data_IF_887420092920
#
_entry.id   IF_887420092920
#
_cell.length_a   1.000
_cell.length_b   1.000
_cell.length_c   1.000
_cell.angle_alpha   90.00
_cell.angle_beta   90.00
_cell.angle_gamma   90.00
#
_symmetry.space_group_name_H-M   'P 1'
#
loop_
_entity.id
_entity.type
_entity.pdbx_description
1 polymer ?
#
# COMPACT_ATOMS: atom_id res chain seq x y z
N UNK A 1 19.17 14.18 -11.31
CA UNK A 1 18.47 13.36 -10.36
C UNK A 1 17.24 12.92 -10.61
N UNK A 2 17.16 12.17 -10.92
CA UNK A 2 15.50 11.33 -11.07
C UNK A 2 14.44 11.20 -9.66
N UNK A 3 13.96 11.98 -9.45
CA UNK A 3 12.53 11.57 -8.15
C UNK A 3 12.18 10.45 -8.57
N UNK A 4 11.92 9.57 -7.50
CA UNK A 4 11.17 8.34 -7.35
C UNK A 4 9.27 8.55 -7.18
N UNK A 5 8.80 9.80 -7.65
CA UNK A 5 7.42 10.54 -7.33
C UNK A 5 6.40 9.81 -8.88
N UNK A 6 6.87 8.69 -8.52
CA UNK A 6 5.60 7.92 -9.95
C UNK A 6 5.32 7.00 -8.90
N UNK A 7 3.67 6.69 -9.67
CA UNK A 7 2.36 5.41 -9.09
C UNK A 7 1.96 5.40 -10.39
N UNK A 8 1.63 3.91 -10.40
CA UNK A 8 0.87 3.27 -11.53
C UNK A 8 0.04 2.49 -10.66
N UNK A 9 -1.55 2.54 -11.34
CA UNK A 9 -2.46 1.88 -11.43
C UNK A 9 -2.47 0.88 -11.18
N UNK A 10 -2.65 -0.36 -10.50
CA UNK A 10 -2.77 -1.60 -10.63
C UNK A 10 -4.00 -2.58 -10.63
N UNK A 11 -4.16 -3.54 -10.57
CA UNK A 11 -5.13 -4.05 -10.02
C UNK A 11 -5.40 -4.70 -8.82
N UNK A 12 -4.43 -5.01 -7.81
CA UNK A 12 -4.38 -5.07 -6.51
C UNK A 12 -4.63 -3.15 -5.91
N UNK A 13 -4.67 -2.29 -6.57
CA UNK A 13 -4.68 -1.08 -6.13
C UNK A 13 -6.79 -0.96 -6.20
N UNK A 14 -7.00 -1.20 -7.62
CA UNK A 14 -8.77 -1.47 -7.58
C UNK A 14 -9.53 -2.52 -6.63
N UNK A 15 -8.65 -3.35 -6.35
CA UNK A 15 -9.76 -4.49 -5.43
C UNK A 15 -9.65 -3.95 -4.05
N UNK A 16 -8.05 -3.33 -3.46
CA UNK A 16 -8.07 -2.85 -2.54
C UNK A 16 -9.14 -1.59 -1.98
N UNK A 17 -9.15 -0.61 -3.11
CA UNK A 17 -10.49 0.14 -3.27
C UNK A 17 -11.80 -0.36 -3.05
N UNK A 18 -12.29 -1.15 -3.77
CA UNK A 18 -13.43 -1.76 -4.18
C UNK A 18 -13.78 -2.66 -2.56
N UNK A 19 -13.14 -3.14 -1.96
CA UNK A 19 -12.59 -3.98 -0.64
C UNK A 19 -13.01 -2.86 0.67
N UNK A 20 -12.47 -1.92 0.10
CA UNK A 20 -12.84 -0.87 1.15
C UNK A 20 -13.88 0.40 1.20
N UNK A 21 -14.50 0.66 -0.20
CA UNK A 21 -15.68 0.80 -0.27
C UNK A 21 -16.84 -0.32 0.25
N UNK A 22 -16.79 -1.19 -0.15
CA UNK A 22 -17.73 -2.45 0.59
C UNK A 22 -17.73 -2.61 1.90
N UNK A 23 -16.67 -2.13 2.63
CA UNK A 23 -16.51 -2.27 4.00
C UNK A 23 -17.39 -1.06 4.51
N UNK A 24 -16.99 0.02 4.02
CA UNK A 24 -17.82 1.65 4.20
C UNK A 24 -19.27 1.49 3.81
N UNK A 25 -19.50 0.88 2.95
CA UNK A 25 -21.03 0.67 2.68
C UNK A 25 -22.00 -0.14 3.56
N UNK A 26 -20.88 -1.35 4.24
CA UNK A 26 -21.45 -2.12 5.20
C UNK A 26 -21.37 -1.72 6.69
N UNK A 27 -20.47 -0.27 6.16
CA UNK A 27 -20.29 0.52 7.88
C UNK A 27 -19.61 -0.27 8.72
N UNK A 28 -18.66 -1.50 8.34
CA UNK A 28 -18.07 -1.98 9.21
C UNK A 28 -17.22 -0.99 10.22
N UNK A 29 -16.82 -1.45 11.80
CA UNK A 29 -16.12 -0.44 12.72
C UNK A 29 -14.31 -0.15 12.47
N UNK A 30 -14.28 -1.67 11.60
CA UNK A 30 -12.75 -1.60 10.99
C UNK A 30 -12.15 -2.89 9.97
N UNK A 31 -11.47 -2.78 9.62
CA UNK A 31 -10.93 -3.79 8.76
C UNK A 31 -9.65 -4.03 8.34
N UNK A 32 -8.97 -4.59 7.94
CA UNK A 32 -7.47 -5.33 7.68
C UNK A 32 -7.08 -5.34 6.28
N UNK A 33 -5.86 -4.56 5.59
CA UNK A 33 -5.73 -5.08 4.21
C UNK A 33 -3.88 -5.33 5.00
N UNK A 34 -3.71 -6.77 4.20
CA UNK A 34 -2.38 -6.93 4.42
C UNK A 34 -1.47 -7.98 3.37
N UNK A 35 -0.53 -7.41 3.59
CA UNK A 35 0.52 -8.66 2.37
C UNK A 35 1.86 -8.00 2.23
N UNK A 36 2.59 -8.70 1.79
CA UNK A 36 3.74 -8.70 1.93
C UNK A 36 4.24 -7.10 1.96
N UNK A 37 5.42 -6.82 2.17
CA UNK A 37 5.99 -5.64 2.06
C UNK A 37 6.53 -5.46 0.85
N UNK A 38 6.31 -4.05 0.02
CA UNK A 38 6.90 -3.77 -1.27
C UNK A 38 5.93 -4.27 -2.17
N UNK A 39 4.95 -4.45 -2.12
CA UNK A 39 4.42 -5.01 -3.52
C UNK A 39 2.88 -3.56 -3.90
N UNK A 40 2.97 -2.66 -2.86
CA UNK A 40 2.58 -1.23 -3.05
C UNK A 40 0.98 -0.70 -2.80
N UNK A 41 1.22 -1.46 -1.26
CA UNK A 41 -0.02 -0.91 -0.18
C UNK A 41 0.16 0.80 0.19
N UNK A 42 1.11 1.14 0.38
CA UNK A 42 1.31 2.40 1.28
C UNK A 42 1.18 3.09 0.30
N UNK A 43 2.12 3.31 -1.09
CA UNK A 43 1.88 3.97 -2.29
C UNK A 43 -0.04 4.19 -2.68
N UNK A 44 -1.01 2.79 -3.16
CA UNK A 44 -2.14 2.68 -3.16
C UNK A 44 -2.86 3.27 -2.31
N UNK A 45 -2.52 3.65 -0.90
CA UNK A 45 -3.03 4.57 0.00
C UNK A 45 -3.42 5.77 -0.33
N UNK A 46 -1.79 6.49 -0.29
CA UNK A 46 -1.11 7.76 -0.28
C UNK A 46 -1.52 8.11 -1.48
N UNK A 47 -1.94 7.54 -2.98
CA UNK A 47 -1.95 8.00 -4.22
C UNK A 47 -3.00 8.03 -4.67
N UNK A 48 -3.96 7.02 -4.34
CA UNK A 48 -5.26 6.45 -5.28
C UNK A 48 -6.28 6.41 -4.13
N UNK A 49 -6.33 5.68 -2.82
CA UNK A 49 -7.26 5.24 -2.04
C UNK A 49 -8.37 6.20 -1.52
N UNK A 50 -7.96 8.11 -1.04
CA UNK A 50 -8.91 9.10 -1.44
C UNK A 50 -9.34 9.67 -2.79
N UNK A 51 -8.82 9.44 -3.81
CA UNK A 51 -9.24 10.14 -5.07
C UNK A 51 -10.08 9.14 -5.67
N UNK A 52 -9.63 8.04 -5.54
CA UNK A 52 -11.05 6.49 -5.76
C UNK A 52 -12.31 6.77 -5.39
N UNK A 53 -11.91 6.89 -3.79
CA UNK A 53 -12.83 6.50 -2.85
C UNK A 53 -13.74 8.00 -3.43
N UNK A 54 -13.31 9.52 -3.58
CA UNK A 54 -14.43 10.48 -3.68
C UNK A 54 -14.89 10.50 -5.11
N UNK A 55 -14.22 9.72 -6.04
CA UNK A 55 -14.98 9.72 -7.61
C UNK A 55 -16.11 8.56 -7.60
N UNK A 56 -15.89 7.48 -6.55
CA UNK A 56 -17.43 6.08 -6.52
C UNK A 56 -18.24 6.93 -5.74
N UNK A 57 -18.23 8.10 -4.19
CA UNK A 57 -18.93 8.36 -3.42
C UNK A 57 -19.58 10.10 -4.49
N UNK A 58 -18.67 10.42 -5.39
CA UNK A 58 -19.18 12.04 -6.12
C UNK A 58 -19.23 13.31 -5.33
N UNK A 59 -17.90 12.73 -4.30
CA UNK A 59 -17.38 14.04 -3.25
C UNK A 59 -16.39 13.86 -2.42
N UNK A 60 -16.21 14.53 -1.59
CA UNK A 60 -15.72 14.55 -0.43
C UNK A 60 -15.76 13.08 0.45
N UNK A 61 -14.70 12.47 0.62
CA UNK A 61 -14.59 11.53 1.53
C UNK A 61 -13.54 11.83 3.00
N UNK A 62 -14.03 12.13 4.19
CA UNK A 62 -13.63 12.43 5.29
C UNK A 62 -12.60 11.21 5.74
N UNK A 63 -11.18 11.24 5.07
CA UNK A 63 -10.38 10.37 5.68
C UNK A 63 -9.22 11.13 5.80
N UNK A 64 -8.84 10.46 7.04
CA UNK A 64 -7.23 10.73 6.99
C UNK A 64 -6.24 9.65 7.22
N UNK A 65 -5.27 9.26 6.95
CA UNK A 65 -4.12 8.62 6.58
C UNK A 65 -2.90 9.14 7.25
N UNK A 66 -2.66 8.10 8.30
CA UNK A 66 -1.68 8.00 9.20
C UNK A 66 -0.59 6.66 8.96
N UNK A 67 0.30 7.36 8.54
CA UNK A 67 1.23 6.29 8.62
C UNK A 67 2.11 6.24 10.00
N UNK A 68 2.01 5.07 10.40
CA UNK A 68 2.56 4.69 11.60
C UNK A 68 4.60 4.98 11.24
N UNK A 69 5.14 5.17 12.74
CA UNK A 69 6.66 5.27 12.55
C UNK A 69 6.76 5.15 13.67
N UNK A 70 7.60 3.88 14.13
CA UNK A 70 7.86 3.47 15.05
C UNK A 70 9.35 4.85 15.43
N UNK A 71 8.76 5.86 16.68
CA UNK A 71 10.04 6.60 16.93
C UNK A 71 11.25 6.29 18.19
N UNK A 72 10.88 4.77 18.51
CA UNK A 72 12.10 4.29 19.01
C UNK A 72 12.12 4.91 20.89
N UNK A 73 10.97 5.37 21.04
CA UNK A 73 10.65 5.95 22.53
C UNK A 73 9.66 5.23 22.91
N UNK A 74 9.20 5.08 24.41
CA UNK A 74 8.19 4.44 25.27
C UNK A 74 6.93 4.97 24.45
N UNK A 75 5.84 4.73 24.26
CA UNK A 75 4.58 5.22 23.59
C UNK A 75 3.97 5.97 24.92
N UNK A 76 3.52 6.98 24.51
CA UNK A 76 3.72 7.86 25.23
C UNK A 76 1.39 8.77 24.71
N UNK A 77 0.23 8.33 25.31
CA UNK A 77 -0.83 9.07 24.90
C UNK A 77 -0.70 10.25 24.26
N UNK A 78 -0.31 11.36 24.66
CA UNK A 78 -0.18 13.23 24.37
C UNK A 78 0.87 12.78 23.15
N UNK A 79 1.61 11.92 22.76
CA UNK A 79 2.27 11.70 21.28
C UNK A 79 1.60 11.32 20.07
N UNK A 80 0.94 9.95 20.83
CA UNK A 80 -0.42 9.71 19.74
C UNK A 80 -1.37 10.33 19.27
N UNK A 81 -2.19 11.11 20.06
CA UNK A 81 -3.07 12.32 19.63
C UNK A 81 -2.19 13.51 18.72
N UNK A 82 -1.02 13.42 18.83
CA UNK A 82 -0.48 14.67 18.37
C UNK A 82 -0.23 14.10 16.93
N UNK A 83 0.63 12.68 16.54
CA UNK A 83 0.51 12.47 15.21
C UNK A 83 -0.84 12.23 14.75
N UNK A 84 -2.33 11.85 15.09
CA UNK A 84 -3.22 12.10 14.62
C UNK A 84 -3.75 12.90 14.09
N UNK A 85 -2.92 14.49 15.07
CA UNK A 85 -3.87 15.76 14.87
C UNK A 85 -2.72 16.07 13.74
N UNK A 86 -1.70 15.27 13.41
CA UNK A 86 -0.52 15.84 12.19
C UNK A 86 -1.26 15.33 10.97
N UNK A 87 -1.52 14.17 11.39
CA UNK A 87 -1.89 13.08 10.16
C UNK A 87 -3.20 13.96 9.65
N UNK A 88 -4.16 14.41 10.38
CA UNK A 88 -5.60 14.96 9.88
C UNK A 88 -5.05 16.33 9.32
N UNK A 89 -4.03 17.08 9.31
CA UNK A 89 -3.86 18.24 8.73
C UNK A 89 -3.78 19.42 9.58
N UNK A 90 -4.09 19.35 11.07
CA UNK A 90 -3.76 20.37 11.78
C UNK A 90 -2.97 21.16 12.40
N UNK A 91 -2.57 22.34 11.88
CA UNK A 91 -2.17 23.42 11.85
C UNK A 91 -1.23 23.71 13.33
N UNK A 92 -1.66 23.02 14.53
CA UNK A 92 -1.26 23.26 15.74
C UNK A 92 -0.92 21.73 16.47
N UNK A 93 -0.55 20.91 15.26
CA UNK A 93 -0.10 19.31 16.18
C UNK A 93 1.03 19.19 16.76
N UNK A 94 2.22 20.30 16.41
CA UNK A 94 3.38 19.90 17.23
C UNK A 94 3.36 21.13 18.34
N UNK A 95 2.61 21.81 18.85
CA UNK A 95 2.58 22.75 19.70
C UNK A 95 2.65 21.89 21.15
N UNK A 96 3.47 22.35 22.04
CA UNK A 96 3.23 21.81 23.27
C UNK A 96 1.79 21.68 23.53
N UNK A 97 1.14 20.77 24.34
CA UNK A 97 0.21 20.98 25.07
C UNK A 97 -0.13 19.27 25.88
N UNK A 98 -1.08 19.44 26.70
CA UNK A 98 -1.11 18.19 27.58
C UNK A 98 -1.92 17.14 26.62
N UNK A 99 -2.11 16.22 27.03
CA UNK A 99 -2.69 14.86 26.80
C UNK A 99 -3.91 14.85 26.29
N UNK A 100 -4.66 15.77 27.45
CA UNK A 100 -6.14 15.57 27.43
C UNK A 100 -6.37 17.03 26.48
N UNK A 101 -5.82 18.08 26.22
CA UNK A 101 -6.08 19.28 25.12
C UNK A 101 -5.83 18.70 23.96
N UNK A 102 -4.53 17.52 23.46
CA UNK A 102 -4.57 17.12 21.84
C UNK A 102 -5.78 16.48 21.76
N UNK A 103 -6.32 15.43 22.99
CA UNK A 103 -7.52 14.70 22.73
C UNK A 103 -8.75 15.67 22.28
N UNK A 104 -8.95 16.69 22.90
CA UNK A 104 -10.33 17.57 22.72
C UNK A 104 -10.05 17.86 21.45
N UNK A 105 -9.15 18.67 20.97
CA UNK A 105 -8.63 19.17 19.51
C UNK A 105 -8.90 18.20 18.54
N UNK A 106 -8.43 17.11 18.97
CA UNK A 106 -8.42 15.88 17.95
C UNK A 106 -9.80 15.28 17.46
N UNK A 107 -10.53 15.46 18.55
CA UNK A 107 -12.14 15.53 18.39
C UNK A 107 -12.56 16.05 17.60
N UNK A 108 -12.84 17.47 17.95
CA UNK A 108 -12.77 18.35 17.30
C UNK A 108 -12.84 18.63 15.88
N UNK A 109 -11.56 18.30 15.80
CA UNK A 109 -10.65 18.53 14.31
C UNK A 109 -11.51 17.06 13.84
N UNK A 110 -12.00 15.89 13.88
CA UNK A 110 -12.36 15.44 13.44
C UNK A 110 -13.86 15.27 12.81
N UNK A 111 -14.36 15.84 14.23
CA UNK A 111 -16.03 16.29 13.91
C UNK A 111 -15.97 17.41 12.56
N UNK A 112 -15.58 18.21 13.05
CA UNK A 112 -14.85 19.03 11.52
C UNK A 112 -15.05 18.46 10.43
N UNK A 113 -13.92 17.87 9.78
CA UNK A 113 -13.60 16.88 8.76
C UNK A 113 -15.08 15.99 8.21
N UNK A 114 -15.09 15.16 9.31
CA UNK A 114 -16.81 14.22 9.11
C UNK A 114 -17.93 15.57 8.44
N UNK A 115 -18.05 16.56 9.16
CA UNK A 115 -19.18 17.94 8.91
C UNK A 115 -18.69 18.08 7.49
N UNK A 116 -17.54 18.35 6.71
CA UNK A 116 -17.31 18.28 5.83
C UNK A 116 -17.69 17.67 4.70
N UNK A 117 -17.55 16.58 4.88
CA UNK A 117 -18.32 15.86 4.07
C UNK A 117 -19.67 15.33 3.98
N UNK A 118 -20.78 16.50 4.66
CA UNK A 118 -21.51 16.20 4.47
C UNK A 118 -22.08 15.03 5.92
N UNK A 119 -21.44 14.43 6.96
CA UNK A 119 -21.99 13.77 7.20
C UNK A 119 -21.50 13.21 8.60
N UNK A 120 -21.59 12.88 9.69
CA UNK A 120 -21.22 11.99 10.98
C UNK A 120 -19.84 10.59 10.49
N UNK A 121 -19.22 10.80 10.01
CA UNK A 121 -18.60 9.59 9.76
C UNK A 121 -16.96 9.86 9.45
N UNK A 122 -16.24 9.48 9.91
CA UNK A 122 -14.91 9.45 9.62
C UNK A 122 -13.84 8.21 9.46
N UNK A 123 -13.37 8.05 8.16
CA UNK A 123 -12.09 7.30 8.12
C UNK A 123 -10.76 7.28 8.49
N UNK A 124 -10.78 6.68 9.20
CA UNK A 124 -9.05 6.66 9.63
C UNK A 124 -8.10 5.21 9.14
N UNK A 125 -6.87 5.04 8.04
CA UNK A 125 -6.31 4.65 7.29
C UNK A 125 -5.03 4.84 8.32
N UNK A 126 -4.68 3.53 8.58
CA UNK A 126 -3.37 3.32 9.49
C UNK A 126 -2.22 2.38 8.47
N UNK A 127 -1.63 3.44 8.28
CA UNK A 127 -0.08 2.41 7.41
C UNK A 127 0.70 2.00 8.33
N UNK A 128 1.11 1.04 7.70
CA UNK A 128 2.33 -0.07 8.97
C UNK A 128 1.52 -0.21 10.17
N UNK A 129 0.47 -0.39 9.81
CA UNK A 129 0.07 -0.85 11.59
C UNK A 129 0.46 -1.90 12.20
N UNK A 130 1.27 -2.60 12.00
CA UNK A 130 1.88 -3.53 12.47
C UNK A 130 3.06 -3.24 13.58
N UNK A 131 3.24 -1.45 13.61
CA UNK A 131 4.14 -1.14 14.01
C UNK A 131 3.43 -0.46 15.12
N UNK A 132 2.03 -0.45 15.68
CA UNK A 132 1.49 -0.01 16.76
C UNK A 132 1.73 -1.03 17.52
N UNK A 133 1.52 -0.08 18.88
CA UNK A 133 1.58 -1.26 20.29
C UNK A 133 0.44 -1.37 20.72
N UNK A 134 0.24 -2.51 21.43
CA UNK A 134 -1.03 -3.08 22.64
C UNK A 134 -1.45 -1.41 22.77
N UNK A 135 -0.80 -0.73 23.38
CA UNK A 135 -1.38 0.46 24.48
C UNK A 135 -1.55 1.23 23.33
N UNK A 136 -1.52 1.74 22.27
CA UNK A 136 -2.00 2.56 20.78
C UNK A 136 -3.15 2.01 20.19
N UNK A 137 -3.20 0.74 20.31
CA UNK A 137 -4.64 0.54 20.04
C UNK A 137 -5.71 0.25 20.81
N UNK A 138 -5.56 0.12 22.50
CA UNK A 138 -6.06 0.23 23.08
C UNK A 138 -6.82 2.23 23.32
N UNK A 139 -5.60 3.22 23.12
CA UNK A 139 -6.01 4.23 23.30
C UNK A 139 -6.85 4.86 21.97
N UNK A 140 -7.12 4.47 20.82
CA UNK A 140 -7.81 4.09 19.88
C UNK A 140 -9.76 3.44 19.78
N UNK A 141 -9.25 2.61 20.82
CA UNK A 141 -10.82 1.99 21.17
C UNK A 141 -11.51 3.01 22.00
N UNK A 142 -10.77 3.62 23.49
CA UNK A 142 -10.95 4.34 23.76
C UNK A 142 -11.08 5.78 23.11
N UNK A 143 -10.67 6.32 21.87
CA UNK A 143 -10.61 7.44 21.26
C UNK A 143 -12.51 7.22 20.49
N UNK A 144 -12.39 5.87 19.60
CA UNK A 144 -13.66 5.52 19.43
C UNK A 144 -14.89 5.58 20.13
N UNK A 145 -14.60 4.82 20.91
CA UNK A 145 -15.57 5.12 22.05
C UNK A 145 -16.31 6.64 22.50
N UNK A 146 -15.35 7.46 22.66
CA UNK A 146 -15.52 8.54 22.84
C UNK A 146 -16.17 9.32 21.83
N UNK A 147 -15.70 8.85 20.53
CA UNK A 147 -16.55 9.76 19.30
C UNK A 147 -17.92 9.46 19.19
N UNK A 148 -17.58 7.83 19.49
CA UNK A 148 -19.67 7.11 19.09
C UNK A 148 -20.57 7.84 20.32
N UNK A 149 -19.57 8.59 21.63
CA UNK A 149 -20.20 9.15 22.43
C UNK A 149 -20.91 10.87 22.08
N UNK A 150 -19.82 11.54 20.83
CA UNK A 150 -20.40 12.31 20.03
C UNK A 150 -21.47 11.93 18.67
N UNK A 151 -21.30 10.72 18.47
CA UNK A 151 -22.28 10.43 17.78
C UNK A 151 -22.02 10.86 15.77
N UNK A 152 -20.54 10.50 16.33
CA UNK A 152 -19.39 10.72 15.04
C UNK A 152 -18.96 8.80 14.93
N UNK A 153 -19.45 8.22 13.66
CA UNK A 153 -19.34 7.37 13.19
C UNK A 153 -17.54 7.18 12.88
N UNK A 154 -16.40 6.45 13.84
CA UNK A 154 -15.12 6.16 13.25
C UNK A 154 -15.02 4.48 12.45
N UNK A 155 -14.76 4.85 11.12
CA UNK A 155 -13.98 3.27 10.29
C UNK A 155 -12.70 3.23 10.84
N UNK A 156 -12.06 2.48 11.15
CA UNK A 156 -10.20 2.33 11.09
C UNK A 156 -10.37 0.99 10.39
N UNK A 157 -9.48 1.42 9.31
CA UNK A 157 -8.76 0.55 8.30
C UNK A 157 -6.89 0.20 8.64
N UNK A 158 -6.80 -1.04 8.76
CA UNK A 158 -5.59 -0.93 8.77
C UNK A 158 -5.00 -1.76 7.52
N UNK A 159 -3.93 -1.24 7.43
CA UNK A 159 -2.49 -1.62 6.56
C UNK A 159 -1.15 -2.10 7.19
N UNK A 160 -1.39 -3.33 6.98
CA UNK A 160 0.01 -3.88 7.54
C UNK A 160 0.75 -4.99 6.68
N UNK A 161 1.96 -4.39 6.76
CA UNK A 161 3.12 -5.12 6.27
C UNK A 161 3.21 -6.37 7.33
N UNK A 162 2.84 -7.79 6.37
CA UNK A 162 3.25 -8.95 7.15
C UNK A 162 4.24 -9.29 6.08
N UNK A 163 5.48 -9.18 6.08
CA UNK A 163 6.41 -10.68 5.91
C UNK A 163 5.81 -11.75 7.24
N UNK A 164 5.32 -12.84 6.48
CA UNK A 164 4.87 -13.96 7.41
C UNK A 164 3.70 -13.45 7.95
N UNK A 165 2.89 -12.90 6.67
CA UNK A 165 1.25 -13.95 6.63
C UNK A 165 0.91 -14.88 8.13
N UNK A 166 0.60 -14.34 8.78
CA UNK A 166 -0.38 -14.42 9.80
C UNK A 166 -1.59 -13.76 9.54
N UNK A 167 -2.81 -14.58 9.38
CA UNK A 167 -4.44 -14.01 9.43
C UNK A 167 -4.07 -12.55 10.42
N UNK A 168 -5.23 -12.06 10.24
CA UNK A 168 -5.47 -10.75 11.46
C UNK A 168 -5.25 -11.32 12.90
N UNK A 169 -5.48 -12.67 13.21
CA UNK A 169 -5.49 -12.89 14.24
C UNK A 169 -4.05 -12.96 15.13
N UNK A 170 -2.72 -12.41 14.33
CA UNK A 170 -1.27 -12.29 14.70
C UNK A 170 -1.19 -10.92 15.44
N UNK A 171 -2.07 -9.56 14.81
CA UNK A 171 -2.71 -8.60 14.80
C UNK A 171 -3.35 -8.33 16.52
N UNK A 172 -4.09 -8.90 16.27
CA UNK A 172 -5.42 -9.26 17.08
C UNK A 172 -5.11 -9.67 18.24
N UNK A 173 -3.92 -10.79 18.24
CA UNK A 173 -3.30 -11.01 19.68
C UNK A 173 -2.12 -9.73 20.06
N UNK A 174 -1.98 -9.15 19.29
CA UNK A 174 -0.96 -8.01 19.51
C UNK A 174 -1.84 -7.07 20.24
N UNK A 175 -3.00 -6.67 19.68
CA UNK A 175 -4.32 -5.55 20.51
C UNK A 175 -4.61 -6.13 21.50
N UNK A 176 -5.00 -7.18 21.66
CA UNK A 176 -6.09 -8.33 23.08
C UNK A 176 -7.36 -8.63 21.76
N UNK A 177 -8.42 -9.46 22.45
CA UNK A 177 -9.12 -9.71 21.61
C UNK A 177 -10.60 -8.69 21.40
N UNK A 178 -10.57 -7.52 22.32
CA UNK A 178 -10.94 -6.58 22.40
C UNK A 178 -11.20 -5.56 21.04
N UNK A 179 -9.64 -5.72 20.69
CA UNK A 179 -9.19 -4.77 19.52
C UNK A 179 -9.53 -5.33 18.01
N UNK A 180 -9.21 -6.69 18.48
CA UNK A 180 -9.65 -7.36 17.30
C UNK A 180 -10.96 -7.89 16.74
N UNK A 181 -12.00 -7.77 17.88
CA UNK A 181 -13.21 -7.95 17.60
C UNK A 181 -13.91 -6.23 17.39
N UNK A 182 -13.11 -5.07 17.19
CA UNK A 182 -13.46 -4.04 17.28
C UNK A 182 -12.97 -3.92 15.39
N UNK A 183 -11.58 -3.99 15.32
CA UNK A 183 -11.16 -3.50 14.13
C UNK A 183 -10.33 -4.45 13.09
N UNK A 184 -10.47 -5.71 13.25
CA UNK A 184 -9.91 -6.09 12.54
C UNK A 184 -10.48 -7.60 12.46
N UNK A 185 -12.10 -7.53 12.44
CA UNK A 185 -13.07 -8.91 12.10
C UNK A 185 -12.84 -9.26 10.32
N UNK A 186 -12.79 -8.01 9.99
CA UNK A 186 -13.00 -8.14 8.12
C UNK A 186 -11.73 -8.08 7.82
N UNK A 187 -10.96 -8.70 6.66
CA UNK A 187 -9.55 -8.43 6.37
C UNK A 187 -9.89 -9.08 4.56
N UNK A 188 -8.60 -8.26 4.32
CA UNK A 188 -8.29 -8.85 2.40
C UNK A 188 -6.85 -8.81 2.21
N UNK A 189 -6.54 -9.66 1.11
CA UNK A 189 -5.03 -9.79 0.99
C UNK A 189 -5.19 -8.16 0.21
N UNK A 190 -3.71 -8.06 0.24
CA UNK A 190 -3.31 -6.99 -1.38
C UNK A 190 -2.26 -7.69 -1.78
N UNK A 191 -2.49 -8.09 -3.15
CA UNK A 191 -1.76 -9.08 -3.73
C UNK A 191 -0.58 -8.10 -4.87
N UNK A 192 0.39 -8.80 -5.02
CA UNK A 192 1.12 -8.55 -6.41
C UNK A 192 0.88 -8.29 -7.56
N UNK A 193 1.57 -8.69 -8.59
CA UNK A 193 1.38 -9.19 -10.03
C UNK A 193 1.31 -10.85 -10.30
N UNK A 194 0.33 -11.35 -10.24
CA UNK A 194 -0.04 -12.64 -10.54
C UNK A 194 -0.26 -13.19 -12.11
N UNK A 195 -0.16 -12.64 -12.97
CA UNK A 195 -0.01 -12.93 -14.34
C UNK A 195 0.16 -11.92 -15.70
N UNK A 196 0.39 -12.41 -16.83
CA UNK A 196 1.21 -11.29 -17.70
C UNK A 196 0.06 -10.65 -17.81
N UNK A 197 -1.25 -10.74 -18.28
CA UNK A 197 -2.15 -9.85 -18.40
C UNK A 197 -2.41 -8.66 -17.34
N UNK A 198 -2.33 -8.75 -15.81
CA UNK A 198 -2.32 -7.93 -15.05
C UNK A 198 -0.73 -7.31 -15.21
N UNK A 199 0.47 -8.02 -15.38
CA UNK A 199 1.57 -7.03 -15.84
C UNK A 199 1.51 -6.52 -17.06
N UNK A 200 0.64 -6.73 -17.72
CA UNK A 200 0.38 -6.24 -19.18
C UNK A 200 0.18 -5.05 -18.94
N UNK A 201 -1.37 -4.62 -18.23
CA UNK A 201 -2.04 -4.05 -17.32
C UNK A 201 -0.98 -2.85 -17.02
N UNK A 202 -0.20 -3.13 -15.97
CA UNK A 202 0.81 -2.01 -15.38
C UNK A 202 1.54 -1.59 -15.67
N UNK A 203 2.58 -2.32 -17.02
CA UNK A 203 3.62 -1.83 -17.79
C UNK A 203 2.58 -0.87 -18.97
N UNK A 204 1.26 -0.86 -19.69
CA UNK A 204 0.64 -0.08 -20.52
C UNK A 204 0.64 1.42 -19.21
N UNK A 205 0.81 1.77 -17.91
CA UNK A 205 0.56 2.73 -17.34
C UNK A 205 1.93 3.30 -17.07
N UNK A 206 3.12 2.73 -18.08
CA UNK A 206 4.42 3.44 -18.74
C UNK A 206 4.32 4.04 -20.56
N UNK A 207 2.97 3.55 -20.81
CA UNK A 207 2.90 4.15 -22.42
C UNK A 207 1.30 4.80 -22.11
N UNK A 208 1.07 4.63 -21.23
CA UNK A 208 -0.58 5.36 -21.11
C UNK A 208 -1.13 5.91 -20.06
N UNK A 209 -1.19 7.39 -19.54
CA UNK A 209 -1.75 7.42 -17.95
C UNK A 209 -0.12 7.85 -17.16
N UNK A 210 0.90 7.82 -17.80
CA UNK A 210 1.66 8.67 -16.97
C UNK A 210 2.15 9.79 -17.94
N UNK A 211 2.57 10.61 -17.15
CA UNK A 211 3.24 12.06 -17.75
C UNK A 211 4.44 12.49 -17.28
N UNK A 212 5.97 12.27 -17.94
CA UNK A 212 7.23 12.54 -17.85
C UNK A 212 7.53 13.46 -19.26
N UNK A 213 8.01 14.45 -19.17
CA UNK A 213 8.60 15.28 -17.94
C UNK A 213 6.67 15.55 -18.06
N UNK A 214 7.17 16.57 -16.22
CA UNK A 214 5.72 17.05 -16.06
C UNK A 214 5.20 17.65 -17.00
N UNK A 215 3.91 17.94 -17.15
CA UNK A 215 3.69 18.91 -17.87
C UNK A 215 3.64 19.02 -19.19
N UNK A 216 4.28 17.81 -19.70
CA UNK A 216 4.33 17.76 -21.56
C UNK A 216 3.03 16.91 -22.11
N UNK A 217 2.19 16.37 -21.63
CA UNK A 217 1.35 15.11 -21.86
C UNK A 217 2.18 14.01 -22.28
N UNK A 218 3.28 13.70 -22.30
CA UNK A 218 3.99 12.41 -22.91
C UNK A 218 4.05 11.75 -21.73
N UNK A 219 3.76 10.19 -22.29
CA UNK A 219 4.10 9.28 -21.02
C UNK A 219 5.55 8.91 -20.95
N UNK A 220 5.61 8.03 -19.65
CA UNK A 220 7.37 7.63 -19.54
C UNK A 220 7.78 6.84 -20.82
N UNK A 221 7.34 5.59 -21.63
CA UNK A 221 8.08 5.34 -22.52
C UNK A 221 8.30 5.95 -23.34
N UNK A 222 6.87 7.16 -24.14
CA UNK A 222 7.16 8.27 -24.71
C UNK A 222 8.11 9.38 -24.79
N UNK A 223 8.31 9.79 -23.63
CA UNK A 223 9.34 10.81 -22.69
C UNK A 223 11.15 10.30 -22.48
N UNK A 224 10.72 9.08 -21.93
CA UNK A 224 12.15 8.79 -22.06
C UNK A 224 12.86 8.02 -23.01
N UNK A 225 12.18 7.46 -24.15
CA UNK A 225 12.35 6.72 -25.26
C UNK A 225 11.98 7.40 -26.29
N UNK A 226 11.77 8.13 -27.11
CA UNK A 226 10.70 9.23 -28.03
C UNK A 226 11.22 7.87 -29.33
N UNK A 227 12.48 7.95 -30.01
CA UNK A 227 12.62 7.21 -31.17
C UNK A 227 12.20 5.84 -31.10
N UNK A 228 12.75 4.86 -30.04
CA UNK A 228 11.67 3.51 -30.18
C UNK A 228 10.16 3.97 -29.70
N UNK A 229 9.99 5.16 -29.07
CA UNK A 229 8.21 4.99 -29.41
C UNK A 229 7.50 5.16 -30.25
N UNK A 230 8.77 5.89 -31.30
CA UNK A 230 7.68 6.32 -32.48
C UNK A 230 8.03 5.24 -33.72
N UNK A 231 9.05 4.42 -33.40
CA UNK A 231 9.05 2.76 -33.91
C UNK A 231 8.20 1.97 -33.59
N UNK A 232 7.24 2.06 -32.89
CA UNK A 232 6.23 1.53 -32.19
C UNK A 232 6.02 0.83 -30.80
N UNK A 233 7.39 0.75 -29.97
CA UNK A 233 8.24 -0.02 -29.10
C UNK A 233 7.30 0.40 -27.81
N UNK A 234 6.42 -0.22 -26.92
CA UNK A 234 5.78 -0.27 -25.74
C UNK A 234 6.03 -0.96 -24.44
N UNK A 235 6.05 -0.44 -23.70
CA UNK A 235 6.50 -1.28 -22.41
C UNK A 235 5.56 -2.45 -21.81
N UNK A 236 4.46 -2.60 -22.56
CA UNK A 236 3.15 -3.53 -22.38
C UNK A 236 3.26 -4.51 -23.14
N UNK A 237 4.59 -4.63 -23.59
CA UNK A 237 4.32 -6.29 -25.18
C UNK A 237 5.63 -6.44 -24.35
N UNK A 238 6.20 -5.76 -23.78
CA UNK A 238 7.43 -6.62 -22.65
C UNK A 238 7.03 -7.36 -21.31
N UNK A 239 5.67 -7.61 -21.12
CA UNK A 239 5.19 -8.18 -19.71
C UNK A 239 5.20 -9.39 -19.74
N UNK A 240 5.33 -10.34 -20.75
CA UNK A 240 5.69 -11.73 -21.03
C UNK A 240 7.24 -11.63 -20.43
N UNK A 241 8.19 -11.38 -21.64
CA UNK A 241 9.70 -11.87 -21.09
C UNK A 241 10.37 -11.02 -19.27
N UNK A 242 9.57 -9.70 -19.22
CA UNK A 242 9.14 -9.67 -17.20
C UNK A 242 8.97 -10.62 -16.68
N UNK A 243 7.85 -10.90 -16.70
CA UNK A 243 7.16 -12.18 -16.24
C UNK A 243 8.00 -13.32 -16.17
N UNK A 244 8.49 -13.56 -17.08
CA UNK A 244 9.21 -14.74 -17.10
C UNK A 244 11.05 -14.87 -16.71
N UNK A 245 11.63 -13.82 -16.70
CA UNK A 245 12.80 -13.18 -16.13
C UNK A 245 12.15 -12.98 -14.55
N UNK A 246 11.29 -12.39 -13.65
CA UNK A 246 10.82 -12.87 -12.46
C UNK A 246 10.47 -14.66 -12.36
N UNK A 247 9.98 -15.03 -12.86
CA UNK A 247 9.85 -16.64 -12.82
C UNK A 247 10.87 -17.63 -12.18
N UNK A 248 12.23 -16.98 -13.26
CA UNK A 248 13.31 -17.91 -13.48
C UNK A 248 14.33 -17.43 -12.57
N UNK A 249 14.01 -16.21 -12.20
CA UNK A 249 15.01 -15.62 -10.75
C UNK A 249 14.38 -15.69 -9.89
N UNK A 250 13.50 -16.87 -9.23
CA UNK A 250 12.63 -17.36 -7.91
C UNK A 250 13.93 -18.24 -7.14
N UNK A 251 14.35 -18.39 -6.03
CA UNK A 251 14.58 -18.99 -5.37
C UNK A 251 14.67 -20.49 -5.43
N UNK A 252 15.87 -21.75 -5.71
CA UNK A 252 15.71 -22.76 -5.67
C UNK A 252 14.29 -23.41 -4.16
N UNK A 253 13.98 -24.21 -5.07
CA UNK A 253 12.69 -24.96 -4.20
C UNK A 253 11.61 -24.22 -3.88
N UNK A 254 11.49 -22.99 -4.59
CA UNK A 254 10.31 -21.83 -3.93
C UNK A 254 8.71 -22.36 -3.97
N UNK A 255 8.35 -22.33 -2.49
CA UNK A 255 6.84 -22.47 -2.24
C UNK A 255 6.00 -21.93 -2.01
N UNK A 256 5.89 -20.43 -2.33
CA UNK A 256 5.57 -19.20 -2.11
C UNK A 256 4.32 -19.21 -3.33
N UNK A 257 3.69 -18.40 -3.19
CA UNK A 257 2.70 -17.83 -4.14
C UNK A 257 3.16 -17.29 -5.72
N UNK A 258 2.64 -17.74 -6.68
CA UNK A 258 2.94 -16.91 -8.04
C UNK A 258 2.40 -15.44 -7.45
N UNK A 259 3.39 -14.85 -7.16
CA UNK A 259 2.65 -13.34 -6.72
C UNK A 259 3.51 -12.80 -6.33
N UNK A 260 4.19 -11.49 -7.56
CA UNK A 260 5.40 -10.92 -7.58
C UNK A 260 5.27 -9.07 -6.96
N UNK A 261 6.52 -8.94 -6.41
CA UNK A 261 6.03 -7.51 -5.95
C UNK A 261 6.48 -6.14 -6.64
N UNK A 262 5.34 -5.69 -6.75
CA UNK A 262 5.82 -4.05 -7.75
C UNK A 262 7.03 -3.19 -7.71
N UNK A 263 7.58 -3.78 -6.49
CA UNK A 263 9.48 -3.27 -6.42
C UNK A 263 9.90 -3.37 -7.40
N UNK A 264 9.53 -4.88 -7.42
CA UNK A 264 10.72 -5.30 -8.47
C UNK A 264 10.47 -5.36 -10.07
N UNK A 265 9.02 -5.05 -10.77
CA UNK A 265 8.63 -4.62 -11.67
C UNK A 265 9.13 -2.84 -12.09
N UNK A 266 8.51 -2.30 -11.02
CA UNK A 266 8.60 -0.87 -11.10
C UNK A 266 10.91 -0.24 -11.45
N UNK A 267 11.57 -1.64 -10.68
CA UNK A 267 12.65 -0.94 -10.69
C UNK A 267 13.48 -1.76 -12.13
N UNK A 268 12.79 -2.94 -12.73
CA UNK A 268 13.44 -3.57 -13.32
C UNK A 268 13.05 -2.78 -14.91
N UNK A 269 11.60 -2.64 -14.89
CA UNK A 269 10.87 -1.42 -16.20
C UNK A 269 12.03 -0.30 -16.24
N UNK A 270 11.87 0.70 -14.76
CA UNK A 270 13.43 1.67 -14.60
C UNK A 270 14.53 1.54 -15.45
N UNK A 271 15.14 0.13 -15.22
CA UNK A 271 16.72 0.05 -15.71
C UNK A 271 16.47 0.19 -17.07
N UNK A 272 15.40 -0.96 -17.51
CA UNK A 272 15.28 -0.99 -19.09
C UNK A 272 15.02 -0.10 -19.60
N UNK A 273 14.20 0.72 -19.28
CA UNK A 273 13.96 2.43 -20.09
C UNK A 273 15.01 3.12 -20.05
N UNK A 274 15.68 3.25 -18.54
CA UNK A 274 16.61 4.22 -18.78
C UNK A 274 17.78 3.44 -19.74
N UNK A 275 18.34 2.04 -19.79
CA UNK A 275 19.20 1.77 -21.09
C UNK A 275 18.97 2.06 -22.48
N UNK A 276 17.26 2.35 -22.82
CA UNK A 276 17.16 2.50 -24.13
C UNK A 276 17.08 3.86 -24.06
N UNK A 277 17.21 4.65 -23.57
CA UNK A 277 16.80 6.13 -23.08
C UNK A 277 18.63 6.54 -23.02
N UNK A 278 19.51 5.60 -22.75
CA UNK A 278 20.96 6.14 -23.14
C UNK A 278 21.54 5.86 -23.89
N UNK A 279 20.87 4.96 -24.93
CA UNK A 279 21.08 4.47 -26.58
C UNK A 279 21.17 3.53 -26.64
N UNK A 280 21.27 2.24 -25.62
CA UNK A 280 21.22 0.58 -25.67
C UNK A 280 20.05 0.31 -27.15
N UNK A 281 20.58 -0.28 -27.92
CA UNK A 281 19.76 -0.74 -28.75
C UNK A 281 18.01 -1.62 -28.17
N UNK A 282 16.98 -1.90 -28.28
CA UNK A 282 15.78 -2.38 -27.81
C UNK A 282 16.30 -3.56 -27.76
N UNK A 283 16.41 -4.56 -29.04
CA UNK A 283 16.69 -5.90 -28.58
C UNK A 283 17.53 -6.00 -27.43
N UNK A 284 18.54 -5.32 -27.79
CA UNK A 284 19.57 -6.18 -26.51
C UNK A 284 19.19 -5.06 -25.10
N UNK A 285 18.78 -4.66 -25.21
CA UNK A 285 18.25 -3.74 -23.71
C UNK A 285 16.80 -4.79 -23.16
N UNK A 286 15.84 -5.36 -23.90
CA UNK A 286 14.71 -5.96 -23.50
C UNK A 286 15.26 -7.41 -24.12
N UNK A 287 16.39 -7.81 -24.32
CA UNK A 287 16.66 -10.06 -24.00
C UNK A 287 16.18 -9.88 -23.03
N UNK A 288 16.44 -11.52 -22.84
CA UNK A 288 15.65 -12.34 -21.71
C UNK A 288 16.90 -12.35 -20.78
N UNK A 289 17.97 -11.85 -21.17
CA UNK A 289 19.15 -11.95 -20.09
C UNK A 289 19.22 -10.29 -19.57
N UNK A 290 18.82 -9.83 -20.52
CA UNK A 290 18.65 -7.89 -19.92
C UNK A 290 17.80 -7.92 -18.82
N UNK A 291 16.45 -9.12 -19.17
CA UNK A 291 15.41 -8.70 -17.73
C UNK A 291 15.90 -9.27 -16.81
N UNK A 292 16.05 -10.94 -17.07
CA UNK A 292 16.99 -11.50 -16.01
C UNK A 292 17.75 -10.88 -14.87
N UNK A 293 19.04 -9.52 -15.78
CA UNK A 293 19.75 -9.46 -14.83
C UNK A 293 18.97 -7.86 -13.97
N UNK A 294 18.08 -7.49 -15.01
CA UNK A 294 17.41 -5.85 -14.49
C UNK A 294 16.53 -6.69 -13.06
N UNK A 295 15.90 -7.57 -13.12
CA UNK A 295 15.60 -8.40 -12.08
C UNK A 295 15.88 -8.96 -10.79
N UNK A 296 17.51 -9.39 -10.89
CA UNK A 296 18.35 -10.41 -10.39
C UNK A 296 18.95 -8.41 -9.44
N UNK A 297 19.33 -7.94 -10.39
CA UNK A 297 19.91 -6.58 -9.36
C UNK A 297 19.18 -5.90 -8.63
N UNK A 298 17.58 -5.89 -8.44
CA UNK A 298 16.53 -5.18 -8.13
C UNK A 298 16.60 -6.36 -6.55
N UNK A 299 17.27 -6.89 -6.76
CA UNK A 299 16.75 -7.73 -5.19
C UNK A 299 15.91 -8.54 -4.76
N UNK A 300 15.44 -8.98 -6.51
CA UNK A 300 14.01 -9.70 -6.33
C UNK A 300 14.26 -11.50 -5.85
N UNK A 301 15.33 -12.07 -6.13
CA UNK A 301 15.63 -13.10 -5.44
C UNK A 301 15.27 -13.59 -3.60
N UNK A 302 16.14 -12.56 -3.15
CA UNK A 302 16.36 -12.45 -1.97
C UNK A 302 14.60 -12.53 -1.18
N UNK A 303 13.62 -10.99 -2.31
CA UNK A 303 12.91 -10.81 -1.50
C UNK A 303 11.65 -12.04 -1.29
N UNK A 304 11.83 -12.71 -2.74
CA UNK A 304 11.21 -14.09 -2.87
C UNK A 304 11.40 -15.25 -1.69
N UNK A 305 12.89 -15.28 -2.02
CA UNK A 305 13.00 -16.41 -0.49
C UNK A 305 12.90 -15.73 0.99
N UNK A 306 12.38 -14.70 0.99
CA UNK A 306 11.54 -14.53 2.38
C UNK A 306 10.28 -14.98 2.29
N UNK A 307 9.40 -15.12 0.90
CA UNK A 307 8.22 -15.17 0.88
C UNK A 307 8.39 -16.47 0.55
N UNK A 308 8.98 -17.19 -0.23
CA UNK A 308 9.13 -19.00 0.23
C UNK A 308 9.28 -19.43 1.80
N UNK A 309 10.11 -18.76 2.67
CA UNK A 309 10.05 -19.23 3.48
C UNK A 309 9.40 -19.27 4.72
N UNK A 310 8.52 -17.87 4.66
CA UNK A 310 7.41 -18.00 5.25
C UNK A 310 6.10 -18.96 4.76
N UNK A 311 6.08 -19.22 3.11
CA UNK A 311 5.17 -20.50 2.81
C UNK A 311 5.31 -21.63 3.40
N UNK A 312 6.25 -21.70 3.52
CA UNK A 312 7.04 -23.33 3.94
C UNK A 312 6.61 -23.23 5.73
N UNK A 313 6.81 -21.92 6.67
CA UNK A 313 6.26 -22.18 7.43
C UNK A 313 5.46 -22.32 8.03
N UNK A 314 3.66 -21.90 7.08
CA UNK A 314 2.83 -22.23 7.04
C UNK A 314 2.30 -23.34 7.00
N UNK A 315 2.99 -24.22 5.84
CA UNK A 315 2.57 -25.42 5.51
C UNK A 315 3.57 -26.62 6.31
N UNK A 316 4.10 -26.16 7.02
CA UNK A 316 4.56 -27.30 8.44
C UNK A 316 3.71 -26.90 9.94
N UNK A 317 3.18 -25.45 9.91
CA UNK A 317 2.46 -25.52 11.12
C UNK A 317 0.80 -26.18 10.66
N UNK A 318 0.51 -25.96 9.96
CA UNK A 318 -1.12 -26.49 9.24
C UNK A 318 -0.82 -28.12 9.37
N UNK A 319 0.45 -28.93 9.42
CA UNK A 319 0.36 -30.74 9.73
C UNK A 319 -0.74 -30.89 10.59
N UNK A 320 -1.25 -31.40 10.93
CA UNK A 320 -2.05 -32.22 12.07
C UNK A 320 -0.96 -32.75 12.96
N UNK A 321 -0.64 -32.50 14.05
CA UNK A 321 -0.27 -33.50 15.05
C UNK A 321 -0.78 -34.92 14.72
N UNK A 322 0.04 -35.78 13.84
CA UNK A 322 -0.52 -36.99 14.43
C UNK A 322 -0.14 -38.18 15.72
#
# INVERSE_FOLDING_TARGET
MVTRDYSLYTVAIHDMVERVATWLDDQVDGATIFGPSRFGKSNAVDHWLQRLLAERYGGYVPLVIWSHTDSGSAPAVGRFYAHLLEASGHRLAQVRRTPLERQTMLVERWIELAAQGGGRFLVVVIDEAQGMTQREWMWLVELHSLLEMQRLRLCVFSIASRQFFDEPFGMALAGGAHVAARFMLAAAPFHGVRSVDELAYVLRGYDEGSEWPPGSGCSFTAGLAPRPWAGGFRMAQQAEALMQAMQETLPPHYAGPNDFPMKTVAQACRHVLLRIAGGTDIETATSAEAWRAAVENCGHGTLMALVSATAALRRAGRAPHA
#
